data_IF_903703959404
#
_entry.id   IF_903703959404
#
_cell.length_a   1.000
_cell.length_b   1.000
_cell.length_c   1.000
_cell.angle_alpha   90.00
_cell.angle_beta   90.00
_cell.angle_gamma   90.00
#
_symmetry.space_group_name_H-M   'P 1'
#
loop_
_entity.id
_entity.type
_entity.pdbx_description
1 polymer ?
2 non-polymer ?
3 non-polymer ?
4 non-polymer ?
5 water ?
#
# COMPACT_ATOMS: atom_id res chain seq x y z
N UNK A 13 15.19 -13.79 4.62
CA UNK A 13 15.60 -12.47 4.07
C UNK A 13 15.45 -11.38 5.12
N UNK A 14 16.00 -10.18 4.85
CA UNK A 14 15.91 -9.05 5.79
C UNK A 14 14.51 -8.42 5.88
N UNK A 15 14.02 -8.28 7.10
CA UNK A 15 12.70 -7.70 7.33
C UNK A 15 12.82 -6.33 7.98
N UNK A 16 11.88 -5.45 7.66
CA UNK A 16 11.88 -4.11 8.20
C UNK A 16 10.60 -3.77 8.97
N UNK A 17 10.76 -2.94 10.00
CA UNK A 17 9.63 -2.49 10.82
C UNK A 17 8.79 -1.49 10.02
N UNK A 18 7.48 -1.68 10.03
CA UNK A 18 6.59 -0.80 9.29
C UNK A 18 6.25 0.49 10.00
N UNK A 19 6.64 0.60 11.26
CA UNK A 19 6.38 1.84 11.97
C UNK A 19 7.64 2.28 12.68
N UNK A 20 7.76 3.58 12.88
CA UNK A 20 8.90 4.17 13.57
C UNK A 20 8.36 5.21 14.54
N UNK A 21 8.97 5.27 15.72
CA UNK A 21 8.52 6.23 16.71
C UNK A 21 7.01 6.22 16.88
N UNK A 22 6.38 7.41 16.88
CA UNK A 22 4.95 7.64 17.02
C UNK A 22 4.08 7.09 15.90
N UNK A 23 4.71 6.57 14.85
CA UNK A 23 3.95 6.04 13.73
C UNK A 23 3.04 7.08 13.11
N UNK A 24 3.57 8.28 12.90
CA UNK A 24 2.81 9.38 12.31
C UNK A 24 3.15 9.60 10.84
N UNK A 25 4.22 8.97 10.36
CA UNK A 25 4.68 9.13 8.98
C UNK A 25 5.22 7.83 8.39
N UNK A 26 5.36 7.76 7.04
CA UNK A 26 5.86 6.58 6.34
C UNK A 26 7.31 6.30 6.68
N UNK A 27 7.72 5.04 6.59
CA UNK A 27 9.11 4.71 6.87
C UNK A 27 9.93 4.93 5.59
N UNK A 28 9.24 4.98 4.45
CA UNK A 28 9.93 5.17 3.18
C UNK A 28 8.98 5.63 2.09
N UNK A 29 9.53 6.38 1.13
CA UNK A 29 8.76 6.87 -0.01
C UNK A 29 9.52 6.59 -1.29
N UNK A 30 8.83 6.00 -2.25
CA UNK A 30 9.43 5.69 -3.53
C UNK A 30 8.68 6.46 -4.61
N UNK A 31 9.41 6.98 -5.59
CA UNK A 31 8.79 7.73 -6.66
C UNK A 31 9.06 7.02 -7.97
N UNK A 32 8.04 6.94 -8.83
CA UNK A 32 8.17 6.25 -10.10
C UNK A 32 7.74 7.07 -11.30
N UNK A 33 8.36 6.77 -12.44
CA UNK A 33 8.05 7.42 -13.71
C UNK A 33 6.96 6.58 -14.36
N UNK A 34 5.74 7.08 -14.32
CA UNK A 34 4.60 6.36 -14.88
C UNK A 34 4.83 5.92 -16.31
N UNK A 35 5.44 6.78 -17.11
CA UNK A 35 5.70 6.46 -18.51
C UNK A 35 6.72 5.34 -18.70
N UNK A 36 7.47 5.02 -17.66
CA UNK A 36 8.48 3.97 -17.77
C UNK A 36 8.02 2.65 -17.16
N UNK A 37 6.80 2.66 -16.61
CA UNK A 37 6.23 1.47 -15.99
C UNK A 37 5.79 0.42 -17.00
N UNK A 38 6.22 -0.82 -16.80
CA UNK A 38 5.87 -1.91 -17.70
C UNK A 38 5.16 -3.01 -16.91
N UNK A 39 5.43 -3.03 -15.61
CA UNK A 39 4.86 -4.00 -14.69
C UNK A 39 4.02 -3.22 -13.69
N UNK A 40 2.73 -3.50 -13.63
CA UNK A 40 1.86 -2.78 -12.71
C UNK A 40 1.44 -3.63 -11.53
N UNK A 41 2.40 -4.26 -10.88
CA UNK A 41 2.10 -5.09 -9.71
C UNK A 41 3.19 -4.96 -8.66
N UNK A 42 2.83 -5.30 -7.42
CA UNK A 42 3.75 -5.27 -6.29
C UNK A 42 3.42 -6.45 -5.39
N UNK A 43 4.42 -6.94 -4.68
CA UNK A 43 4.21 -8.06 -3.77
C UNK A 43 5.13 -7.90 -2.57
N UNK A 44 4.72 -8.49 -1.45
CA UNK A 44 5.52 -8.41 -0.24
C UNK A 44 4.94 -9.36 0.80
N UNK A 45 5.67 -9.54 1.89
CA UNK A 45 5.19 -10.38 2.97
C UNK A 45 5.10 -9.45 4.16
N UNK A 46 4.08 -9.65 4.97
CA UNK A 46 3.86 -8.84 6.15
C UNK A 46 3.47 -9.75 7.32
N UNK A 47 3.86 -9.35 8.52
CA UNK A 47 3.57 -10.10 9.74
C UNK A 47 3.21 -9.07 10.79
N UNK A 48 2.15 -9.32 11.55
CA UNK A 48 1.74 -8.34 12.56
C UNK A 48 0.64 -8.88 13.48
N UNK A 49 0.52 -8.28 14.67
CA UNK A 49 -0.55 -8.60 15.64
C UNK A 49 -1.43 -7.34 15.74
N UNK A 50 -1.11 -6.35 14.92
CA UNK A 50 -1.82 -5.07 14.93
C UNK A 50 -3.06 -5.17 14.02
N UNK A 51 -4.27 -4.93 14.55
CA UNK A 51 -5.45 -5.04 13.68
C UNK A 51 -5.75 -3.83 12.80
N UNK A 52 -5.02 -2.72 12.98
CA UNK A 52 -5.31 -1.51 12.21
C UNK A 52 -4.08 -0.69 11.86
N UNK A 53 -4.05 -0.21 10.62
CA UNK A 53 -2.92 0.61 10.24
C UNK A 53 -2.73 0.60 8.74
N UNK A 54 -1.81 1.44 8.28
CA UNK A 54 -1.54 1.51 6.85
C UNK A 54 -0.37 0.64 6.46
N UNK A 55 -0.55 -0.18 5.42
CA UNK A 55 0.53 -0.99 4.90
C UNK A 55 1.24 -0.09 3.87
N UNK A 56 0.50 0.43 2.90
CA UNK A 56 1.09 1.39 1.95
C UNK A 56 0.05 2.33 1.36
N UNK A 57 0.54 3.49 0.93
CA UNK A 57 -0.29 4.51 0.33
C UNK A 57 0.37 4.86 -1.00
N UNK A 58 -0.42 5.21 -2.00
CA UNK A 58 0.16 5.57 -3.28
C UNK A 58 -0.68 6.63 -3.94
N UNK A 59 -0.05 7.46 -4.78
CA UNK A 59 -0.81 8.49 -5.47
C UNK A 59 -0.08 9.01 -6.69
N UNK A 60 -0.78 9.88 -7.42
CA UNK A 60 -0.21 10.57 -8.57
C UNK A 60 -0.62 12.00 -8.27
N UNK A 61 -1.46 12.15 -7.25
CA UNK A 61 -1.96 13.45 -6.81
C UNK A 61 -2.69 13.26 -5.48
N UNK A 62 -2.10 13.76 -4.38
CA UNK A 62 -2.77 13.60 -3.08
C UNK A 62 -4.14 14.23 -3.07
N UNK A 63 -4.33 15.23 -3.92
CA UNK A 63 -5.61 15.93 -4.01
C UNK A 63 -6.73 15.07 -4.61
N UNK A 64 -6.49 14.41 -5.74
CA UNK A 64 -7.57 13.65 -6.35
C UNK A 64 -7.26 12.31 -7.03
N UNK A 65 -6.10 11.72 -6.78
CA UNK A 65 -5.79 10.42 -7.35
C UNK A 65 -4.91 9.66 -6.36
N UNK A 66 -5.54 9.04 -5.35
CA UNK A 66 -4.78 8.31 -4.34
C UNK A 66 -5.40 6.94 -4.00
N UNK A 67 -4.57 6.09 -3.40
CA UNK A 67 -4.90 4.70 -3.04
C UNK A 67 -4.24 4.31 -1.71
N UNK A 68 -4.93 3.52 -0.90
CA UNK A 68 -4.35 3.08 0.38
C UNK A 68 -4.74 1.65 0.68
N UNK A 69 -3.76 0.82 1.05
CA UNK A 69 -4.00 -0.56 1.44
C UNK A 69 -3.60 -0.59 2.92
N UNK A 70 -4.48 -1.10 3.77
CA UNK A 70 -4.16 -1.17 5.18
C UNK A 70 -4.96 -2.27 5.83
N UNK A 71 -4.95 -2.29 7.16
CA UNK A 71 -5.72 -3.26 7.91
C UNK A 71 -6.74 -2.53 8.75
N UNK A 72 -7.93 -3.11 8.86
CA UNK A 72 -8.97 -2.56 9.74
C UNK A 72 -9.64 -3.82 10.29
N UNK A 73 -9.73 -3.89 11.62
CA UNK A 73 -10.30 -5.08 12.28
C UNK A 73 -9.56 -6.32 11.84
N UNK A 74 -8.24 -6.15 11.66
CA UNK A 74 -7.34 -7.21 11.27
C UNK A 74 -7.34 -7.64 9.80
N UNK A 75 -8.31 -7.15 9.04
CA UNK A 75 -8.46 -7.54 7.65
C UNK A 75 -8.04 -6.46 6.67
N UNK A 76 -7.63 -6.87 5.46
CA UNK A 76 -7.22 -5.91 4.44
C UNK A 76 -8.36 -4.95 4.13
N UNK A 77 -7.99 -3.69 3.90
CA UNK A 77 -8.93 -2.67 3.48
C UNK A 77 -8.26 -1.83 2.40
N UNK A 78 -9.01 -1.49 1.37
CA UNK A 78 -8.50 -0.60 0.34
C UNK A 78 -9.42 0.61 0.26
N UNK A 79 -8.80 1.79 0.20
CA UNK A 79 -9.51 3.02 -0.05
C UNK A 79 -8.91 3.56 -1.32
N UNK A 80 -9.77 4.05 -2.21
CA UNK A 80 -9.32 4.56 -3.51
C UNK A 80 -10.11 5.78 -3.86
N UNK A 81 -9.43 6.78 -4.43
CA UNK A 81 -10.11 7.98 -4.88
C UNK A 81 -9.43 8.44 -6.15
N UNK A 82 -10.13 8.32 -7.28
CA UNK A 82 -9.58 8.77 -8.56
C UNK A 82 -10.73 9.21 -9.45
N UNK A 83 -10.42 9.50 -10.71
CA UNK A 83 -11.44 9.97 -11.65
C UNK A 83 -12.59 8.99 -11.90
N UNK A 84 -12.30 7.69 -11.83
CA UNK A 84 -13.30 6.67 -12.12
C UNK A 84 -14.01 6.08 -10.92
N UNK A 85 -13.39 6.17 -9.75
CA UNK A 85 -14.02 5.52 -8.62
C UNK A 85 -13.60 6.09 -7.29
N UNK A 86 -14.49 5.94 -6.31
CA UNK A 86 -14.21 6.39 -4.95
C UNK A 86 -14.82 5.32 -4.07
N UNK A 87 -13.96 4.58 -3.37
CA UNK A 87 -14.44 3.49 -2.55
C UNK A 87 -13.65 3.17 -1.29
N UNK A 88 -14.34 2.47 -0.37
CA UNK A 88 -13.75 2.02 0.90
C UNK A 88 -14.21 0.58 1.01
N UNK A 89 -13.29 -0.36 0.88
CA UNK A 89 -13.71 -1.77 0.86
C UNK A 89 -12.84 -2.71 1.69
N UNK A 90 -13.48 -3.55 2.51
CA UNK A 90 -12.76 -4.52 3.32
C UNK A 90 -12.91 -5.91 2.70
N UNK A 91 -11.88 -6.75 2.83
CA UNK A 91 -11.90 -8.10 2.26
C UNK A 91 -10.76 -8.98 2.75
N UNK A 92 -10.92 -10.29 2.56
CA UNK A 92 -9.87 -11.23 2.91
C UNK A 92 -9.93 -11.66 4.36
N UNK A 93 -9.08 -12.62 4.75
CA UNK A 93 -9.05 -13.12 6.13
C UNK A 93 -8.28 -12.15 7.00
N UNK A 94 -8.36 -12.34 8.31
CA UNK A 94 -7.58 -11.49 9.21
C UNK A 94 -6.11 -11.84 8.95
N UNK A 95 -5.25 -10.83 8.97
CA UNK A 95 -3.82 -11.03 8.76
C UNK A 95 -3.04 -10.73 10.04
N UNK A 96 -3.75 -10.38 11.11
CA UNK A 96 -3.08 -10.05 12.35
C UNK A 96 -2.94 -11.22 13.31
N UNK A 97 -2.48 -12.35 12.79
CA UNK A 97 -2.31 -13.54 13.58
C UNK A 97 -0.84 -13.79 13.89
N UNK A 98 -0.01 -12.79 13.66
CA UNK A 98 1.41 -12.95 13.94
C UNK A 98 2.17 -13.85 12.99
N UNK A 99 1.53 -14.27 11.90
CA UNK A 99 2.18 -15.13 10.92
C UNK A 99 2.50 -14.33 9.65
N UNK A 100 3.52 -14.78 8.92
CA UNK A 100 3.92 -14.13 7.67
C UNK A 100 2.84 -14.39 6.62
N UNK A 101 2.44 -13.33 5.92
CA UNK A 101 1.44 -13.46 4.86
C UNK A 101 1.92 -12.82 3.57
N UNK A 102 1.82 -13.55 2.47
CA UNK A 102 2.23 -13.00 1.17
C UNK A 102 1.08 -12.14 0.64
N UNK A 103 1.39 -10.95 0.15
CA UNK A 103 0.34 -10.07 -0.38
C UNK A 103 0.76 -9.57 -1.75
N UNK A 104 -0.18 -9.57 -2.69
CA UNK A 104 0.09 -9.07 -4.02
C UNK A 104 -1.01 -8.09 -4.41
N UNK A 105 -0.63 -6.95 -4.98
CA UNK A 105 -1.60 -5.96 -5.42
C UNK A 105 -1.24 -5.63 -6.85
N UNK A 106 -2.20 -5.78 -7.75
CA UNK A 106 -1.87 -5.51 -9.13
C UNK A 106 -3.01 -4.97 -9.96
N UNK A 107 -2.65 -4.36 -11.08
CA UNK A 107 -3.62 -3.85 -12.03
C UNK A 107 -3.78 -4.92 -13.10
N UNK A 108 -5.02 -5.29 -13.38
CA UNK A 108 -5.35 -6.31 -14.38
C UNK A 108 -6.45 -5.66 -15.21
N UNK A 109 -6.06 -5.08 -16.34
CA UNK A 109 -7.03 -4.40 -17.17
C UNK A 109 -7.56 -3.19 -16.42
N UNK A 110 -8.87 -3.06 -16.29
CA UNK A 110 -9.42 -1.91 -15.58
C UNK A 110 -9.62 -2.20 -14.10
N UNK A 111 -9.06 -3.31 -13.64
CA UNK A 111 -9.24 -3.71 -12.24
C UNK A 111 -8.01 -3.68 -11.35
N UNK A 112 -8.27 -3.62 -10.05
CA UNK A 112 -7.21 -3.73 -9.05
C UNK A 112 -7.49 -5.06 -8.38
N UNK A 113 -6.47 -5.91 -8.37
CA UNK A 113 -6.58 -7.24 -7.79
C UNK A 113 -5.74 -7.37 -6.51
N UNK A 114 -6.34 -7.91 -5.46
CA UNK A 114 -5.63 -8.13 -4.21
C UNK A 114 -5.57 -9.63 -3.94
N UNK A 115 -4.36 -10.18 -3.83
CA UNK A 115 -4.18 -11.61 -3.55
C UNK A 115 -3.50 -11.76 -2.20
N UNK A 116 -4.00 -12.69 -1.40
CA UNK A 116 -3.43 -12.94 -0.09
C UNK A 116 -3.08 -14.41 0.03
N UNK A 117 -1.82 -14.70 0.38
CA UNK A 117 -1.36 -16.08 0.51
C UNK A 117 -1.74 -16.92 -0.71
N UNK A 118 -1.52 -16.34 -1.89
CA UNK A 118 -1.80 -17.01 -3.14
C UNK A 118 -3.25 -17.04 -3.61
N UNK A 119 -4.18 -16.54 -2.80
CA UNK A 119 -5.59 -16.57 -3.19
C UNK A 119 -6.11 -15.16 -3.51
N UNK A 120 -6.88 -15.03 -4.58
CA UNK A 120 -7.48 -13.75 -4.94
C UNK A 120 -8.57 -13.53 -3.88
N UNK A 121 -8.53 -12.41 -3.15
CA UNK A 121 -9.57 -12.15 -2.15
C UNK A 121 -10.41 -10.94 -2.49
N UNK A 122 -9.94 -10.14 -3.43
CA UNK A 122 -10.69 -8.96 -3.80
C UNK A 122 -10.31 -8.46 -5.18
N UNK A 123 -11.31 -8.05 -5.96
CA UNK A 123 -11.05 -7.51 -7.29
C UNK A 123 -11.96 -6.30 -7.48
N UNK A 124 -11.36 -5.11 -7.54
CA UNK A 124 -12.13 -3.89 -7.70
C UNK A 124 -12.19 -3.64 -9.20
N UNK A 125 -13.37 -3.80 -9.78
CA UNK A 125 -13.48 -3.62 -11.22
C UNK A 125 -13.90 -2.25 -11.67
N UNK A 126 -13.49 -1.91 -12.90
CA UNK A 126 -13.86 -0.65 -13.50
C UNK A 126 -13.38 0.55 -12.69
N UNK A 127 -12.16 0.48 -12.16
CA UNK A 127 -11.64 1.57 -11.36
C UNK A 127 -10.49 2.31 -12.02
N UNK A 128 -10.21 1.97 -13.27
CA UNK A 128 -9.11 2.61 -14.00
C UNK A 128 -9.56 2.94 -15.42
N UNK A 129 -8.84 3.85 -16.06
CA UNK A 129 -9.18 4.21 -17.42
C UNK A 129 -7.94 4.58 -18.20
N UNK A 130 -8.08 4.86 -19.51
CA UNK A 130 -6.98 5.24 -20.40
C UNK A 130 -6.23 6.47 -19.90
N UNK A 134 -2.04 9.49 -14.15
CA UNK A 134 -3.45 9.57 -13.75
C UNK A 134 -3.71 10.98 -13.21
N UNK A 135 -2.67 11.80 -13.27
CA UNK A 135 -2.70 13.19 -12.84
C UNK A 135 -1.38 13.77 -13.34
N UNK A 136 -0.29 13.11 -12.96
CA UNK A 136 1.03 13.50 -13.39
C UNK A 136 1.65 12.19 -13.83
N UNK A 137 2.81 12.25 -14.49
CA UNK A 137 3.45 11.02 -14.93
C UNK A 137 4.25 10.40 -13.79
N UNK A 138 4.01 10.88 -12.57
CA UNK A 138 4.73 10.38 -11.40
C UNK A 138 3.85 9.77 -10.30
N UNK A 139 4.24 8.57 -9.88
CA UNK A 139 3.54 7.87 -8.80
C UNK A 139 4.46 7.76 -7.59
N UNK A 140 3.91 8.04 -6.42
CA UNK A 140 4.63 7.93 -5.15
C UNK A 140 4.01 6.75 -4.40
N UNK A 141 4.84 5.98 -3.71
CA UNK A 141 4.38 4.86 -2.88
C UNK A 141 5.04 5.05 -1.52
N UNK A 142 4.22 5.21 -0.49
CA UNK A 142 4.73 5.39 0.87
C UNK A 142 4.40 4.16 1.71
N UNK A 143 5.42 3.61 2.37
CA UNK A 143 5.23 2.43 3.20
C UNK A 143 4.95 2.78 4.66
N UNK A 144 3.95 2.12 5.25
CA UNK A 144 3.63 2.36 6.65
C UNK A 144 3.06 3.71 7.04
N UNK A 145 2.60 4.49 6.07
CA UNK A 145 2.04 5.77 6.41
C UNK A 145 1.43 6.43 5.20
N UNK A 146 0.77 7.56 5.42
CA UNK A 146 0.12 8.35 4.37
C UNK A 146 0.93 9.59 4.01
N UNK A 147 0.57 10.23 2.90
CA UNK A 147 1.23 11.46 2.50
C UNK A 147 0.28 12.66 2.66
N UNK A 148 -0.75 12.46 3.48
CA UNK A 148 -1.69 13.51 3.85
C UNK A 148 -2.27 13.10 5.21
N UNK A 149 -2.94 14.02 5.92
CA UNK A 149 -3.50 13.67 7.23
C UNK A 149 -4.47 12.50 7.14
N UNK A 150 -4.50 11.66 8.17
CA UNK A 150 -5.40 10.50 8.18
C UNK A 150 -6.85 10.94 8.13
N UNK A 151 -7.11 12.13 8.66
CA UNK A 151 -8.44 12.71 8.65
C UNK A 151 -8.93 12.92 7.23
N UNK A 152 -8.02 12.88 6.25
CA UNK A 152 -8.36 13.08 4.85
C UNK A 152 -8.72 11.80 4.11
N UNK A 153 -8.67 10.68 4.81
CA UNK A 153 -9.04 9.42 4.18
C UNK A 153 -10.55 9.47 4.01
N UNK A 154 -11.07 8.61 3.14
CA UNK A 154 -12.51 8.53 2.97
C UNK A 154 -13.09 8.12 4.30
N UNK A 155 -12.41 7.16 4.94
CA UNK A 155 -12.80 6.65 6.25
C UNK A 155 -11.52 6.63 7.08
N UNK A 156 -11.36 7.62 7.96
CA UNK A 156 -10.15 7.64 8.75
C UNK A 156 -9.89 6.39 9.59
N UNK A 157 -8.60 6.13 9.79
CA UNK A 157 -8.13 5.08 10.67
C UNK A 157 -6.84 5.65 11.24
N UNK A 158 -6.27 4.97 12.24
CA UNK A 158 -5.00 5.39 12.85
C UNK A 158 -3.95 4.62 12.05
N UNK A 159 -3.16 5.34 11.24
CA UNK A 159 -2.13 4.75 10.38
C UNK A 159 -1.05 3.83 10.93
N UNK A 160 -0.61 4.04 12.17
CA UNK A 160 0.46 3.20 12.69
C UNK A 160 0.17 1.72 12.62
N UNK A 161 1.04 1.00 11.92
CA UNK A 161 0.91 -0.43 11.81
C UNK A 161 2.19 -1.05 12.36
N UNK A 162 2.04 -1.68 13.52
CA UNK A 162 3.14 -2.33 14.21
C UNK A 162 3.34 -3.71 13.60
N UNK A 163 4.07 -3.75 12.49
CA UNK A 163 4.29 -5.01 11.82
C UNK A 163 5.61 -5.02 11.09
N UNK A 164 5.90 -6.12 10.42
CA UNK A 164 7.15 -6.25 9.69
C UNK A 164 6.92 -6.52 8.22
N UNK A 165 7.79 -5.96 7.38
CA UNK A 165 7.70 -6.10 5.95
C UNK A 165 8.97 -6.76 5.39
N UNK A 166 8.81 -7.68 4.46
CA UNK A 166 9.98 -8.30 3.87
C UNK A 166 9.64 -8.79 2.48
N UNK A 167 10.68 -9.13 1.71
CA UNK A 167 10.53 -9.63 0.35
C UNK A 167 9.61 -8.76 -0.51
N UNK A 168 9.72 -7.45 -0.33
CA UNK A 168 8.90 -6.51 -1.08
C UNK A 168 9.48 -6.10 -2.43
N UNK A 169 8.64 -6.17 -3.45
CA UNK A 169 8.99 -5.80 -4.82
C UNK A 169 7.93 -4.78 -5.24
N UNK A 170 8.35 -3.61 -5.71
CA UNK A 170 7.38 -2.58 -6.09
C UNK A 170 7.51 -2.17 -7.56
N UNK A 171 6.51 -2.53 -8.37
CA UNK A 171 6.53 -2.19 -9.80
C UNK A 171 7.83 -2.66 -10.45
N UNK A 172 8.47 -1.79 -11.23
CA UNK A 172 9.74 -2.12 -11.89
C UNK A 172 10.83 -1.16 -11.42
N UNK A 173 11.94 -1.72 -10.95
CA UNK A 173 13.07 -0.92 -10.48
C UNK A 173 13.52 0.06 -11.57
N UNK A 174 13.31 -0.33 -12.83
CA UNK A 174 13.71 0.52 -13.94
C UNK A 174 12.87 1.80 -13.98
N UNK A 175 11.62 1.72 -13.55
CA UNK A 175 10.76 2.90 -13.55
C UNK A 175 10.92 3.74 -12.28
N UNK A 176 11.69 3.23 -11.32
CA UNK A 176 11.89 3.96 -10.07
C UNK A 176 12.77 5.19 -10.24
N UNK A 177 12.22 6.34 -9.88
CA UNK A 177 12.92 7.62 -9.98
C UNK A 177 13.81 7.87 -8.76
N UNK A 178 13.25 7.65 -7.57
CA UNK A 178 13.99 7.89 -6.33
C UNK A 178 13.33 7.23 -5.13
N UNK A 179 14.06 7.24 -4.02
CA UNK A 179 13.57 6.67 -2.77
C UNK A 179 14.11 7.47 -1.58
N UNK A 180 13.24 7.73 -0.62
CA UNK A 180 13.60 8.48 0.57
C UNK A 180 13.21 7.71 1.81
N UNK A 181 13.79 8.11 2.94
CA UNK A 181 13.50 7.50 4.22
C UNK A 181 13.78 8.58 5.26
N UNK A 182 12.75 8.99 6.02
CA UNK A 182 12.94 10.02 7.04
C UNK A 182 14.08 9.63 7.98
N UNK A 183 14.18 8.33 8.26
CA UNK A 183 15.21 7.81 9.15
C UNK A 183 15.66 6.46 8.62
N UNK A 184 16.71 5.89 9.23
CA UNK A 184 17.19 4.59 8.79
C UNK A 184 16.12 3.54 9.07
N UNK A 185 15.98 2.58 8.16
CA UNK A 185 14.99 1.53 8.31
C UNK A 185 15.35 0.59 9.46
N UNK A 186 14.45 0.45 10.42
CA UNK A 186 14.68 -0.44 11.56
C UNK A 186 14.41 -1.89 11.18
N UNK A 187 15.36 -2.75 11.47
CA UNK A 187 15.25 -4.17 11.16
C UNK A 187 14.44 -4.96 12.18
N UNK A 188 13.60 -5.88 11.70
CA UNK A 188 12.79 -6.72 12.57
C UNK A 188 13.61 -7.94 12.96
N UNK A 189 14.92 -7.85 12.75
CA UNK A 189 15.83 -8.95 13.08
C UNK A 189 16.14 -8.95 14.57
X LIG B 1 -2.10 0.05 14.61
X LIG C 1 -4.59 2.48 -8.39
X LIG C 1 -3.41 2.73 -7.68
X LIG C 1 -2.60 0.35 -8.04
X LIG C 1 -1.73 -0.77 -7.50
X LIG C 1 -0.27 -0.34 -7.27
X LIG C 1 -0.28 0.88 -6.34
X LIG C 1 1.21 1.07 -5.99
X LIG C 1 1.75 -0.37 -6.01
X LIG C 1 0.59 -1.26 -6.42
X LIG C 1 0.40 -0.04 -8.64
X LIG C 1 -5.37 3.48 -8.89
X LIG C 1 -5.01 4.80 -8.71
X LIG C 1 -3.85 5.08 -8.00
X LIG C 1 -3.05 4.08 -7.48
X LIG C 1 -1.79 4.49 -6.72
X LIG C 1 -1.04 3.31 -6.06
X LIG C 1 -1.06 2.06 -6.95
X LIG C 1 -2.55 1.60 -7.15
X LIG C 1 1.11 -2.41 -7.14
X LIG C 1 -5.79 5.78 -9.23
X LIG C 1 -6.57 3.33 -9.60
X LIG C 1 -7.01 2.00 -9.81
X LIG D 1 1.32 -16.33 -5.78
X LIG D 1 -0.05 -16.31 -6.19
X LIG D 1 -0.74 -15.10 -5.67
X LIG D 1 -0.06 -16.38 -7.63
#
# INVERSE_FOLDING_TARGET
LRPVLPTQSAHDPPAVHLSNGPGQEPIAVMTFDLTKITKTSSSFEVRTWDPEGVIFYGDTNPKDDWFMLGLRDGRPEIQLHNHWAQLTVGAGPRLDDGRWHQVEVKMEGDSVLLEVDGEEVLRLRQVSGPLTSKRHPIMRIALGGLLFPASNLRLPLVPALDGCLRRDSWLDKQAEISASAPTSLRSCD
CA CA
ESM C1 C10 C11 C12 C13 C14 C15 C16 C17 C18 C2 C3 C4 C5 C6 C7 C8 C9 O17 O3 O2 C19
IPA C1 C2 C3 O2
#
